data_IF_297883199653
#
_entry.id   IF_297883199653
#
_cell.length_a   1.000
_cell.length_b   1.000
_cell.length_c   1.000
_cell.angle_alpha   90.00
_cell.angle_beta   90.00
_cell.angle_gamma   90.00
#
_symmetry.space_group_name_H-M   'P 1'
#
loop_
_entity.id
_entity.type
_entity.pdbx_description
1 polymer ?
#
# COMPACT_ATOMS: atom_id res chain seq x y z
N UNK A 1 -28.81 -5.27 -17.76
CA UNK A 1 -28.26 -6.69 -18.27
C UNK A 1 -27.72 -7.49 -16.80
N UNK A 2 -27.67 -8.68 -16.39
CA UNK A 2 -26.83 -9.57 -15.36
C UNK A 2 -25.35 -9.45 -15.96
N UNK A 3 -24.29 -9.09 -15.34
CA UNK A 3 -23.62 -9.48 -15.48
C UNK A 3 -22.84 -10.86 -14.76
N UNK A 4 -22.96 -10.86 -13.51
CA UNK A 4 -22.86 -11.91 -12.61
C UNK A 4 -23.77 -12.06 -11.50
N UNK A 5 -23.50 -13.42 -11.09
CA UNK A 5 -24.71 -13.88 -9.75
C UNK A 5 -23.50 -14.40 -8.94
N UNK A 6 -23.91 -13.85 -7.82
CA UNK A 6 -23.30 -14.02 -6.53
C UNK A 6 -24.72 -14.50 -5.23
N UNK A 7 -24.06 -15.67 -4.75
CA UNK A 7 -25.03 -16.64 -3.96
C UNK A 7 -26.73 -16.55 -4.32
N UNK A 8 -27.20 -16.56 -6.05
CA UNK A 8 -28.23 -16.18 -6.63
C UNK A 8 -28.41 -14.89 -6.24
N UNK A 9 -28.01 -13.87 -6.01
CA UNK A 9 -28.42 -12.54 -6.52
C UNK A 9 -27.66 -12.20 -7.95
N UNK A 10 -28.62 -11.35 -8.45
CA UNK A 10 -28.11 -10.84 -9.70
C UNK A 10 -27.08 -9.52 -9.70
N UNK A 11 -26.01 -9.32 -10.18
CA UNK A 11 -25.03 -8.14 -10.22
C UNK A 11 -25.74 -7.76 -11.93
N UNK A 12 -26.06 -6.36 -11.53
CA UNK A 12 -26.34 -5.58 -13.09
C UNK A 12 -25.12 -4.96 -13.16
N UNK A 13 -24.56 -4.78 -14.77
CA UNK A 13 -23.82 -4.50 -15.81
C UNK A 13 -23.24 -3.03 -15.30
N UNK A 14 -24.54 -2.17 -14.71
CA UNK A 14 -24.35 -1.00 -14.68
C UNK A 14 -23.63 -0.18 -13.69
N UNK A 15 -23.91 -1.44 -12.37
CA UNK A 15 -22.91 -1.24 -11.27
C UNK A 15 -21.46 -1.52 -11.33
N UNK A 16 -21.23 -2.83 -11.98
CA UNK A 16 -19.79 -2.90 -12.10
C UNK A 16 -19.09 -1.96 -13.01
N UNK A 17 -20.18 -1.30 -14.61
CA UNK A 17 -19.36 -1.13 -15.37
C UNK A 17 -19.21 1.07 -14.62
N UNK A 18 -19.67 1.53 -13.39
CA UNK A 18 -20.02 2.77 -12.80
C UNK A 18 -18.59 2.31 -11.99
N UNK A 19 -18.60 1.12 -11.33
CA UNK A 19 -17.43 1.50 -9.78
C UNK A 19 -15.59 1.32 -11.11
N UNK A 20 -16.19 0.20 -11.99
CA UNK A 20 -14.80 0.19 -12.67
C UNK A 20 -14.49 1.34 -13.35
N UNK A 21 -15.21 2.63 -14.27
CA UNK A 21 -15.62 3.44 -14.51
C UNK A 21 -14.51 4.93 -13.27
N UNK A 22 -15.27 4.52 -12.12
CA UNK A 22 -14.94 5.32 -11.04
C UNK A 22 -13.70 4.90 -11.11
N UNK A 23 -13.30 3.85 -10.45
CA UNK A 23 -11.83 3.56 -10.61
C UNK A 23 -11.23 3.62 -11.41
N UNK A 24 -11.27 3.79 -12.45
CA UNK A 24 -10.52 4.11 -13.77
C UNK A 24 -10.02 5.75 -13.29
N UNK A 25 -10.79 6.54 -13.53
CA UNK A 25 -10.67 7.88 -13.11
C UNK A 25 -9.55 7.65 -11.95
N UNK A 26 -10.04 7.50 -10.97
CA UNK A 26 -9.34 7.67 -9.78
C UNK A 26 -7.88 6.92 -9.80
N UNK A 27 -7.64 5.93 -10.14
CA UNK A 27 -6.11 5.48 -10.87
C UNK A 27 -5.49 6.55 -11.86
N UNK A 28 -6.04 6.82 -12.94
CA UNK A 28 -4.96 7.96 -13.79
C UNK A 28 -5.20 9.10 -13.10
N UNK A 29 -5.89 9.75 -12.08
CA UNK A 29 -5.75 10.81 -11.56
C UNK A 29 -4.45 10.74 -10.26
N UNK A 30 -4.57 9.17 -9.85
CA UNK A 30 -3.30 8.87 -8.75
C UNK A 30 -1.90 8.98 -9.80
N UNK A 31 -1.92 8.78 -10.82
CA UNK A 31 -0.88 8.65 -11.77
C UNK A 31 -0.28 9.47 -12.31
N UNK A 32 -1.26 10.96 -12.49
CA UNK A 32 -1.00 12.31 -12.91
C UNK A 32 -0.44 13.12 -11.34
N UNK A 33 -0.57 12.46 -10.43
CA UNK A 33 -0.34 13.41 -9.14
C UNK A 33 1.15 12.89 -8.80
N UNK A 34 1.28 12.01 -9.23
CA UNK A 34 2.83 10.56 -8.60
C UNK A 34 3.69 11.05 -9.91
N UNK A 35 3.30 10.72 -11.30
CA UNK A 35 4.14 10.94 -12.29
C UNK A 35 4.00 12.23 -13.28
N UNK A 36 2.70 12.80 -13.05
CA UNK A 36 2.74 13.81 -14.18
C UNK A 36 1.83 13.65 -15.19
N UNK A 37 1.97 12.93 -15.23
CA UNK A 37 1.11 11.99 -16.54
C UNK A 37 0.71 10.29 -16.06
N UNK A 38 -0.58 10.31 -16.65
CA UNK A 38 -1.05 8.59 -16.32
C UNK A 38 -0.32 7.85 -17.64
N UNK A 39 0.17 8.27 -18.83
CA UNK A 39 0.68 7.69 -19.63
C UNK A 39 -0.33 6.83 -20.40
N UNK A 40 -0.02 5.73 -21.23
CA UNK A 40 -0.38 4.99 -21.69
C UNK A 40 -0.51 3.33 -20.52
N UNK A 41 -0.82 3.81 -19.24
CA UNK A 41 -0.89 2.45 -18.35
C UNK A 41 -1.82 1.25 -18.65
N UNK A 42 -3.34 1.40 -19.03
CA UNK A 42 -4.00 0.38 -19.19
C UNK A 42 -3.41 -0.61 -20.36
N UNK A 43 -2.70 -0.27 -21.53
CA UNK A 43 -2.16 -0.64 -22.57
C UNK A 43 -1.39 -1.52 -22.44
N UNK A 44 -0.68 -1.42 -21.25
CA UNK A 44 0.84 -2.29 -20.25
C UNK A 44 0.58 -3.83 -20.46
N UNK A 45 0.98 -4.32 -21.25
CA UNK A 45 1.40 -5.87 -21.33
C UNK A 45 2.04 -6.51 -19.73
N UNK A 46 1.05 -7.32 -18.97
CA UNK A 46 1.33 -7.27 -17.63
C UNK A 46 1.42 -9.00 -17.41
N UNK A 47 1.07 -9.45 -18.79
CA UNK A 47 1.53 -11.24 -19.13
C UNK A 47 1.74 -11.56 -20.23
N UNK A 48 2.74 -11.69 -20.88
CA UNK A 48 3.47 -11.61 -21.85
C UNK A 48 3.18 -12.83 -22.34
N UNK A 49 2.99 -14.06 -21.85
CA UNK A 49 2.37 -14.82 -22.37
C UNK A 49 1.02 -15.05 -22.69
N UNK A 50 0.10 -14.50 -22.37
CA UNK A 50 -1.22 -14.59 -22.78
C UNK A 50 -1.10 -13.05 -23.65
N UNK A 51 -0.25 -12.25 -23.58
CA UNK A 51 -0.68 -11.24 -24.22
C UNK A 51 -1.75 -10.23 -23.06
N UNK A 52 -2.23 -10.56 -22.22
CA UNK A 52 -3.23 -9.55 -21.41
C UNK A 52 -1.89 -8.52 -20.99
N UNK A 53 -3.62 -6.98 -21.26
CA UNK A 53 -3.26 -5.94 -20.95
C UNK A 53 -3.27 -5.91 -19.20
N UNK A 54 -3.11 -4.67 -18.95
CA UNK A 54 -3.84 -4.30 -17.62
C UNK A 54 -4.88 -3.58 -17.55
N UNK A 55 -5.44 -3.30 -18.49
CA UNK A 55 -6.50 -3.02 -18.72
C UNK A 55 -7.67 -3.96 -18.47
N UNK A 56 -6.97 -4.99 -19.55
CA UNK A 56 -7.95 -6.30 -19.40
C UNK A 56 -8.19 -7.10 -17.94
N UNK A 57 -6.79 -7.13 -17.68
CA UNK A 57 -6.60 -7.74 -16.20
C UNK A 57 -7.81 -6.93 -15.11
N UNK A 58 -7.58 -5.70 -15.34
CA UNK A 58 -8.47 -4.51 -14.56
C UNK A 58 -9.96 -5.33 -14.12
N UNK A 59 -10.37 -5.12 -15.27
CA UNK A 59 -11.77 -5.87 -15.75
C UNK A 59 -12.32 -6.60 -14.65
N UNK A 60 -11.56 -7.74 -14.51
CA UNK A 60 -11.54 -8.57 -13.97
C UNK A 60 -11.49 -8.76 -11.87
N UNK A 61 -10.92 -7.86 -12.08
CA UNK A 61 -10.42 -7.23 -10.68
C UNK A 61 -11.35 -6.33 -10.18
N UNK A 62 -12.35 -5.40 -11.16
CA UNK A 62 -13.48 -4.37 -11.10
C UNK A 62 -14.62 -5.66 -10.09
N UNK A 63 -14.85 -6.36 -11.02
CA UNK A 63 -15.85 -7.40 -10.94
C UNK A 63 -15.67 -8.18 -9.98
N UNK A 64 -14.66 -8.32 -9.45
CA UNK A 64 -14.33 -9.49 -8.51
C UNK A 64 -14.55 -8.27 -7.19
N UNK A 65 -14.05 -6.94 -7.02
CA UNK A 65 -14.60 -6.21 -5.55
C UNK A 65 -16.01 -5.89 -5.65
N UNK A 66 -16.74 -6.01 -6.69
CA UNK A 66 -18.10 -5.75 -6.70
C UNK A 66 -18.86 -6.70 -6.29
N UNK A 67 -17.99 -8.07 -6.77
CA UNK A 67 -19.10 -9.25 -5.61
C UNK A 67 -18.79 -9.41 -4.87
N UNK A 68 -17.39 -9.40 -4.17
CA UNK A 68 -17.39 -9.22 -2.94
C UNK A 68 -18.09 -7.81 -1.98
N UNK A 69 -18.58 -6.83 -3.06
CA UNK A 69 -19.04 -5.88 -2.08
C UNK A 69 -21.01 -6.43 -1.38
N UNK A 70 -21.30 -7.10 -2.94
CA UNK A 70 -22.38 -8.43 -2.67
C UNK A 70 -22.65 -8.91 -1.54
N UNK A 71 -21.22 -10.04 -1.13
CA UNK A 71 -20.97 -10.49 -0.42
C UNK A 71 -21.07 -10.31 1.25
N UNK A 72 -20.19 -9.03 1.32
CA UNK A 72 -20.40 -7.93 2.61
C UNK A 72 -21.73 -7.78 2.87
N UNK A 73 -22.59 -6.84 2.29
CA UNK A 73 -23.91 -6.58 2.17
C UNK A 73 -24.90 -8.00 2.69
N UNK A 74 -24.59 -8.98 2.59
CA UNK A 74 -25.20 -10.67 2.93
C UNK A 74 -24.78 -10.29 4.41
N UNK A 75 -23.31 -10.18 4.61
CA UNK A 75 -23.01 -10.69 6.02
C UNK A 75 -22.51 -9.70 7.03
N UNK A 76 -23.36 -8.40 6.25
CA UNK A 76 -23.29 -7.50 7.40
C UNK A 76 -24.03 -7.30 8.60
N UNK A 77 -24.90 -7.91 8.61
CA UNK A 77 -25.62 -8.36 9.81
C UNK A 77 -25.18 -9.15 10.75
N UNK A 78 -24.35 -10.15 10.44
CA UNK A 78 -23.26 -11.02 11.35
C UNK A 78 -22.22 -10.07 12.52
N UNK A 79 -22.08 -8.68 11.62
CA UNK A 79 -21.14 -7.94 12.34
C UNK A 79 -21.80 -6.71 12.43
N UNK A 80 -22.76 -6.58 13.16
CA UNK A 80 -24.21 -5.74 13.56
C UNK A 80 -24.00 -4.18 12.57
N UNK A 81 -23.74 -4.41 11.13
CA UNK A 81 -23.44 -3.59 10.13
C UNK A 81 -25.19 -3.36 9.65
N UNK A 82 -25.44 -1.95 9.64
CA UNK A 82 -26.82 -2.13 8.77
C UNK A 82 -26.71 -0.84 8.25
N UNK A 83 -27.66 -0.73 7.36
CA UNK A 83 -28.04 0.70 6.18
C UNK A 83 -29.21 0.70 6.85
N UNK A 84 -29.30 2.26 7.16
CA UNK A 84 -30.77 2.94 7.99
C UNK A 84 -31.40 3.94 7.12
N UNK A 85 -32.50 3.73 7.62
CA UNK A 85 -33.56 4.83 6.18
C UNK A 85 -32.85 6.14 6.31
N UNK A 86 -31.89 6.81 7.08
CA UNK A 86 -31.21 7.88 7.06
C UNK A 86 -30.19 8.02 5.80
N UNK A 87 -29.74 6.55 6.12
CA UNK A 87 -28.39 6.50 4.61
C UNK A 87 -29.25 6.35 3.63
N UNK A 88 -30.09 5.16 3.41
CA UNK A 88 -31.36 5.37 2.99
C UNK A 88 -31.76 6.29 2.01
N UNK A 89 -31.99 7.54 3.00
CA UNK A 89 -32.10 8.69 2.38
C UNK A 89 -31.01 9.95 1.55
N UNK A 90 -29.81 9.56 2.02
CA UNK A 90 -28.31 9.97 2.04
C UNK A 90 -28.39 9.68 0.21
N UNK A 91 -28.29 8.24 0.28
CA UNK A 91 -27.71 7.91 -0.97
C UNK A 91 -28.65 8.44 -1.68
N UNK A 92 -29.96 7.87 -1.89
CA UNK A 92 -30.93 8.06 -2.62
C UNK A 92 -30.52 10.13 -3.15
N UNK A 93 -30.73 10.79 -2.00
CA UNK A 93 -29.98 12.63 -2.68
C UNK A 93 -28.74 12.28 -3.01
N UNK A 94 -27.92 11.85 -3.20
CA UNK A 94 -26.55 11.55 -3.41
C UNK A 94 -26.58 11.27 -5.24
N UNK A 95 -27.38 9.82 -5.30
CA UNK A 95 -28.01 9.39 -6.40
C UNK A 95 -28.55 10.19 -7.26
N UNK A 96 -29.36 10.71 -7.24
CA UNK A 96 -30.00 12.34 -7.89
C UNK A 96 -29.58 13.30 -8.08
N UNK A 97 -28.38 13.55 -7.03
CA UNK A 97 -27.14 14.44 -7.08
C UNK A 97 -26.37 13.76 -8.69
N UNK A 98 -25.78 12.95 -8.35
CA UNK A 98 -24.93 12.04 -9.74
C UNK A 98 -25.36 12.21 -10.99
N UNK A 99 -26.71 12.14 -11.16
CA UNK A 99 -27.69 12.27 -12.54
C UNK A 99 -27.41 13.31 -12.94
N UNK A 100 -27.46 14.29 -12.08
CA UNK A 100 -27.82 16.05 -12.12
C UNK A 100 -26.33 16.73 -12.63
N UNK A 101 -25.77 16.05 -11.82
CA UNK A 101 -24.04 16.47 -12.05
C UNK A 101 -23.99 16.10 -13.41
N UNK A 102 -24.01 15.00 -14.20
CA UNK A 102 -23.09 14.45 -14.90
C UNK A 102 -24.09 14.66 -16.05
N UNK A 103 -23.57 14.76 -17.27
CA UNK A 103 -24.82 15.22 -19.04
C UNK A 103 -24.82 14.29 -19.49
N UNK A 104 -26.08 14.24 -20.10
CA UNK A 104 -27.18 12.99 -20.78
C UNK A 104 -25.67 12.19 -21.80
N UNK A 105 -24.71 12.23 -22.16
CA UNK A 105 -23.73 11.66 -22.99
C UNK A 105 -22.75 11.27 -22.23
N UNK A 106 -22.16 11.83 -20.94
CA UNK A 106 -21.59 10.96 -20.34
C UNK A 106 -22.60 9.76 -19.62
N UNK A 107 -23.75 9.84 -19.04
CA UNK A 107 -24.69 9.25 -18.67
C UNK A 107 -25.16 8.36 -19.42
N UNK A 108 -24.86 8.19 -20.42
CA UNK A 108 -25.34 7.33 -21.65
C UNK A 108 -23.96 6.08 -21.69
N UNK A 109 -23.00 6.47 -21.67
CA UNK A 109 -21.84 5.82 -21.92
C UNK A 109 -21.15 5.22 -20.51
N UNK A 110 -21.95 5.34 -19.39
CA UNK A 110 -21.66 4.60 -18.03
C UNK A 110 -22.57 3.62 -18.39
N UNK A 111 -23.90 3.97 -18.90
CA UNK A 111 -24.49 3.11 -19.33
C UNK A 111 -25.52 2.59 -17.93
N UNK A 112 -25.43 3.72 -16.89
CA UNK A 112 -26.20 3.49 -15.78
C UNK A 112 -27.52 3.80 -14.86
N UNK A 113 -28.10 3.82 -14.60
CA UNK A 113 -29.69 4.18 -14.21
C UNK A 113 -29.36 4.65 -12.24
N UNK A 114 -30.16 6.01 -12.65
CA UNK A 114 -30.11 6.08 -10.53
C UNK A 114 -29.98 5.47 -9.64
N UNK A 115 -31.20 4.30 -10.08
CA UNK A 115 -31.30 2.81 -8.94
C UNK A 115 -29.53 2.04 -9.06
N UNK A 116 -29.03 2.09 -10.04
CA UNK A 116 -27.50 1.18 -9.95
C UNK A 116 -26.88 2.40 -9.36
N UNK A 117 -26.70 3.36 -9.42
CA UNK A 117 -25.61 4.37 -8.51
C UNK A 117 -25.94 4.28 -7.08
N UNK A 118 -27.64 4.31 -6.97
CA UNK A 118 -28.15 3.89 -5.22
C UNK A 118 -27.31 2.40 -4.75
N UNK A 119 -27.48 1.57 -6.04
CA UNK A 119 -26.89 0.19 -5.55
C UNK A 119 -25.23 0.13 -5.16
N UNK A 120 -25.04 0.95 -5.98
CA UNK A 120 -22.98 1.05 -5.77
C UNK A 120 -23.18 1.71 -4.45
N UNK A 121 -23.68 2.70 -4.51
CA UNK A 121 -23.45 3.95 -2.73
C UNK A 121 -23.97 2.84 -1.77
N UNK A 122 -24.88 1.94 -1.61
CA UNK A 122 -25.35 1.11 -0.52
C UNK A 122 -24.11 0.15 0.02
N UNK A 123 -24.13 -0.34 -1.36
CA UNK A 123 -22.75 -1.50 -1.62
C UNK A 123 -20.73 -0.87 -0.74
N UNK A 124 -20.70 0.25 -1.36
CA UNK A 124 -19.95 1.03 -0.70
C UNK A 124 -19.98 1.38 0.90
N UNK A 125 -21.32 1.72 1.03
CA UNK A 125 -21.58 2.06 2.43
C UNK A 125 -21.51 0.60 3.79
N UNK A 126 -22.03 -0.29 3.21
CA UNK A 126 -21.53 -1.93 3.71
C UNK A 126 -20.14 -2.00 3.44
N UNK A 127 -18.87 -1.61 2.45
CA UNK A 127 -18.03 -1.95 3.11
C UNK A 127 -17.19 -1.60 3.76
N UNK A 128 -17.39 0.10 3.82
CA UNK A 128 -16.75 0.70 4.80
C UNK A 128 -16.81 0.38 6.09
N UNK A 129 -18.32 0.35 6.55
CA UNK A 129 -19.00 -0.02 7.63
C UNK A 129 -18.28 -1.54 8.15
N UNK A 130 -18.25 -2.64 7.21
CA UNK A 130 -17.78 -3.62 7.73
C UNK A 130 -16.50 -3.78 7.91
N UNK A 131 -15.27 -3.10 7.51
CA UNK A 131 -13.95 -3.58 7.38
C UNK A 131 -13.50 -3.41 8.90
N UNK A 132 -13.66 -2.17 9.57
CA UNK A 132 -13.32 -2.39 11.44
C UNK A 132 -13.60 -3.48 12.09
N UNK A 133 -15.50 -4.26 12.12
CA UNK A 133 -15.65 -5.16 12.91
C UNK A 133 -15.09 -6.66 12.09
N UNK A 134 -14.98 -6.05 10.74
CA UNK A 134 -14.24 -7.83 10.13
C UNK A 134 -12.54 -7.69 11.45
N UNK A 135 -11.97 -7.03 11.05
CA UNK A 135 -10.24 -6.49 11.44
C UNK A 135 -10.22 -6.56 12.58
N UNK A 136 -11.30 -6.64 13.41
CA UNK A 136 -11.26 -6.78 14.91
C UNK A 136 -11.69 -7.69 15.70
N UNK A 137 -11.88 -8.34 14.88
CA UNK A 137 -12.18 -10.39 15.24
C UNK A 137 -10.94 -10.65 15.24
N UNK A 138 -9.51 -9.98 14.55
CA UNK A 138 -8.43 -10.41 14.27
C UNK A 138 -7.73 -10.94 15.88
N UNK A 139 -7.27 -11.87 16.40
CA UNK A 139 -6.31 -12.43 17.19
C UNK A 139 -5.24 -11.54 17.06
N UNK A 140 -4.62 -10.72 17.58
CA UNK A 140 -3.50 -9.92 17.79
C UNK A 140 -2.84 -10.23 19.19
N UNK A 141 -2.10 -10.94 19.04
CA UNK A 141 -0.81 -10.86 20.43
C UNK A 141 0.60 -10.81 20.00
N UNK A 142 1.11 -9.27 19.85
CA UNK A 142 2.04 -8.89 19.53
C UNK A 142 2.53 -8.18 21.12
N UNK A 143 3.77 -9.29 21.69
CA UNK A 143 4.19 -8.59 23.02
C UNK A 143 5.29 -8.05 22.87
N UNK A 144 5.65 -6.75 23.93
CA UNK A 144 6.42 -5.56 24.05
C UNK A 144 8.06 -6.26 23.48
N UNK A 145 8.58 -7.65 23.59
CA UNK A 145 9.80 -8.02 23.51
C UNK A 145 9.86 -8.84 22.33
N UNK A 146 8.46 -9.02 21.69
CA UNK A 146 8.72 -9.46 20.07
C UNK A 146 8.63 -8.02 19.12
N UNK A 147 8.01 -6.52 19.65
CA UNK A 147 8.38 -5.76 18.96
C UNK A 147 9.40 -4.73 19.61
N UNK A 148 10.13 -5.11 20.30
CA UNK A 148 11.65 -4.79 20.76
C UNK A 148 12.38 -3.72 19.62
N UNK A 149 12.57 -2.71 19.46
CA UNK A 149 13.19 -1.75 18.94
C UNK A 149 14.55 -1.22 19.14
N UNK A 150 15.82 -1.57 18.16
CA UNK A 150 16.94 -1.03 18.68
C UNK A 150 16.91 0.30 17.75
N UNK A 151 17.01 1.71 18.09
CA UNK A 151 17.59 2.60 17.27
C UNK A 151 19.11 3.05 17.03
N UNK A 152 19.48 3.28 15.70
CA UNK A 152 20.52 3.45 15.76
C UNK A 152 20.75 4.23 14.19
N UNK A 153 22.15 4.95 14.48
CA UNK A 153 22.17 6.03 13.25
C UNK A 153 23.69 5.42 12.24
N UNK A 154 23.71 6.16 11.17
CA UNK A 154 24.44 5.05 9.97
C UNK A 154 24.85 6.17 8.91
N UNK A 155 25.92 5.84 8.14
CA UNK A 155 26.43 5.95 7.00
C UNK A 155 26.17 5.14 5.96
N UNK A 156 25.90 5.36 4.64
CA UNK A 156 26.21 4.03 3.80
C UNK A 156 26.44 4.42 2.63
N UNK A 157 27.57 4.14 2.41
CA UNK A 157 28.18 4.47 0.44
C UNK A 157 27.92 3.57 -0.43
N UNK A 158 27.65 3.32 -1.17
CA UNK A 158 27.63 2.50 -2.64
C UNK A 158 28.80 2.71 -3.01
N UNK A 159 29.23 1.17 -2.63
CA UNK A 159 30.39 0.61 -3.74
C UNK A 159 29.98 0.13 -4.95
N UNK A 160 28.82 -0.18 -5.88
CA UNK A 160 28.48 -1.01 -6.37
C UNK A 160 27.49 -0.19 -7.66
N UNK A 161 27.92 -0.65 -8.77
CA UNK A 161 27.21 0.41 -10.07
C UNK A 161 28.04 0.37 -10.98
N UNK A 162 27.23 0.40 -12.10
CA UNK A 162 28.21 0.07 -13.66
C UNK A 162 29.14 0.56 -13.73
N UNK A 163 28.58 1.83 -13.43
CA UNK A 163 29.80 3.18 -13.45
C UNK A 163 30.57 3.55 -12.81
N UNK A 164 31.12 2.85 -11.78
CA UNK A 164 31.78 2.97 -10.82
C UNK A 164 33.45 1.80 -10.95
N UNK A 165 34.30 2.76 -11.12
CA UNK A 165 35.85 2.03 -11.41
C UNK A 165 36.15 1.09 -9.45
N UNK A 166 37.35 0.00 -9.98
CA UNK A 166 37.81 -0.28 -8.78
C UNK A 166 38.30 0.75 -8.00
N UNK A 167 39.56 1.85 -8.53
CA UNK A 167 39.62 3.00 -8.02
C UNK A 167 38.66 3.48 -7.25
N UNK A 168 37.81 4.70 -7.58
CA UNK A 168 36.20 4.53 -7.12
C UNK A 168 36.20 4.29 -6.09
N UNK A 169 35.97 2.69 -5.98
CA UNK A 169 35.56 1.52 -5.14
C UNK A 169 36.56 1.76 -3.80
N UNK A 170 37.67 1.60 -3.87
CA UNK A 170 38.77 1.96 -3.00
C UNK A 170 38.61 3.48 -2.56
N UNK A 171 38.66 4.68 -2.82
CA UNK A 171 38.63 5.52 -2.27
C UNK A 171 37.01 5.83 -1.69
N UNK A 172 35.84 5.59 -2.17
CA UNK A 172 34.39 5.20 -1.25
C UNK A 172 34.82 4.37 0.30
N UNK A 173 35.90 3.18 0.22
CA UNK A 173 36.12 3.18 1.37
C UNK A 173 36.88 3.66 2.58
N UNK A 174 37.92 4.07 1.87
CA UNK A 174 39.14 4.78 2.11
C UNK A 174 38.28 6.15 3.47
N UNK A 175 37.20 7.02 2.58
CA UNK A 175 36.75 8.06 3.11
C UNK A 175 35.36 7.18 4.04
N UNK A 176 34.76 5.76 4.25
CA UNK A 176 34.07 5.26 5.26
C UNK A 176 34.98 5.12 6.29
N UNK A 177 36.29 4.53 6.24
CA UNK A 177 37.11 4.30 7.21
C UNK A 177 37.14 5.71 8.01
N UNK A 178 37.83 7.01 7.14
CA UNK A 178 37.86 8.20 7.96
C UNK A 178 37.09 8.52 8.25
N UNK A 179 35.51 8.57 8.15
CA UNK A 179 34.28 9.25 8.83
C UNK A 179 33.89 8.05 10.02
N UNK A 180 34.40 6.72 10.21
CA UNK A 180 34.70 5.56 11.13
C UNK A 180 35.23 5.99 12.38
N UNK A 181 36.79 6.89 12.01
CA UNK A 181 37.96 6.96 12.49
C UNK A 181 37.64 8.27 13.41
N UNK A 182 36.55 9.40 12.69
CA UNK A 182 36.08 10.69 13.20
C UNK A 182 34.79 10.02 14.52
N UNK A 183 33.74 9.34 14.11
CA UNK A 183 33.41 8.76 14.73
C UNK A 183 33.65 8.35 16.06
N UNK A 184 34.78 7.20 15.63
CA UNK A 184 35.58 6.71 16.83
C UNK A 184 35.73 7.54 17.99
N UNK A 185 36.59 9.02 17.43
CA UNK A 185 37.07 10.28 18.08
C UNK A 185 36.49 10.30 19.07
N UNK A 186 35.01 10.23 18.57
CA UNK A 186 34.06 11.66 19.22
C UNK A 186 32.72 10.74 18.88
N UNK A 187 32.23 9.73 19.58
CA UNK A 187 30.82 8.86 19.32
C UNK A 187 29.81 9.58 19.54
N UNK A 188 29.99 11.22 20.18
CA UNK A 188 28.52 11.90 20.48
C UNK A 188 28.08 12.89 19.07
N UNK A 189 29.50 12.87 18.30
CA UNK A 189 29.39 13.74 16.94
C UNK A 189 28.23 13.70 16.42
N UNK A 190 27.64 14.46 15.32
CA UNK A 190 26.72 14.29 14.87
C UNK A 190 27.00 13.55 13.00
N UNK A 191 26.69 12.31 13.32
CA UNK A 191 27.20 11.61 11.64
C UNK A 191 27.19 12.24 10.41
N UNK A 192 25.53 13.13 10.17
CA UNK A 192 25.89 13.69 8.69
C UNK A 192 26.57 14.39 9.01
N UNK A 193 27.11 15.45 9.63
CA UNK A 193 27.98 16.58 9.80
C UNK A 193 29.29 16.00 9.63
N UNK A 194 29.74 14.47 10.26
CA UNK A 194 31.05 13.81 9.87
C UNK A 194 31.22 13.67 8.96
N UNK A 195 30.06 12.95 8.17
CA UNK A 195 30.10 12.62 6.92
C UNK A 195 29.89 13.26 5.49
N UNK A 196 29.58 14.33 5.67
CA UNK A 196 29.46 15.92 4.81
C UNK A 196 31.00 16.45 4.73
N UNK A 197 31.78 16.29 5.74
CA UNK A 197 33.29 16.93 5.90
C UNK A 197 34.17 16.07 5.51
N UNK A 198 33.69 15.01 5.08
CA UNK A 198 34.54 13.83 4.45
C UNK A 198 34.06 14.22 3.03
N UNK A 199 32.63 13.93 2.39
CA UNK A 199 32.55 14.47 1.14
C UNK A 199 31.27 14.96 1.36
N UNK A 200 30.58 16.01 0.72
CA UNK A 200 29.23 16.86 0.78
C UNK A 200 28.29 15.69 0.23
N UNK A 201 28.45 14.73 -0.77
CA UNK A 201 27.34 14.02 -0.95
C UNK A 201 27.20 12.93 -0.26
N UNK A 202 27.75 12.99 0.93
CA UNK A 202 27.17 11.89 2.24
C UNK A 202 26.28 12.45 3.08
N UNK A 203 25.78 11.46 4.00
CA UNK A 203 24.80 11.70 4.37
C UNK A 203 24.36 10.71 5.73
N UNK A 204 24.04 11.59 7.11
CA UNK A 204 24.09 10.33 7.82
C UNK A 204 22.71 10.09 7.76
N UNK A 205 22.14 9.04 7.98
CA UNK A 205 20.91 8.33 8.33
C UNK A 205 20.61 7.50 9.76
N UNK A 206 19.38 7.41 9.59
CA UNK A 206 18.56 7.17 11.01
C UNK A 206 17.97 5.90 10.85
N UNK A 207 17.86 4.36 11.15
CA UNK A 207 17.11 3.36 11.42
C UNK A 207 16.80 2.56 12.47
N UNK A 208 15.67 1.68 12.43
CA UNK A 208 15.74 0.80 13.79
C UNK A 208 15.80 -0.81 13.13
N UNK A 209 16.60 -1.46 14.10
CA UNK A 209 16.34 -2.73 13.84
C UNK A 209 15.26 -3.76 15.15
N UNK A 210 14.85 -4.76 15.09
CA UNK A 210 14.32 -5.90 15.91
C UNK A 210 15.83 -5.70 16.79
N UNK A 211 15.26 -5.63 17.87
CA UNK A 211 16.55 -6.33 18.72
C UNK A 211 16.40 -7.36 19.05
N UNK A 212 15.48 -8.88 19.00
CA UNK A 212 15.58 -9.67 19.03
C UNK A 212 15.25 -10.53 17.64
N UNK A 213 16.00 -12.07 17.65
CA UNK A 213 15.34 -12.60 16.51
C UNK A 213 13.53 -13.01 16.64
N UNK A 214 13.02 -13.50 15.59
CA UNK A 214 11.64 -14.12 15.63
C UNK A 214 11.64 -14.97 14.55
N UNK A 215 11.44 -15.95 15.03
CA UNK A 215 10.64 -16.77 13.81
C UNK A 215 9.30 -16.49 13.31
N UNK A 216 8.83 -15.54 13.54
CA UNK A 216 7.70 -14.88 12.83
C UNK A 216 8.20 -13.84 11.84
N UNK A 217 7.60 -14.04 10.64
CA UNK A 217 8.04 -13.58 9.10
C UNK A 217 7.66 -12.18 9.19
N UNK A 218 6.88 -11.55 9.89
CA UNK A 218 6.02 -10.43 10.23
C UNK A 218 6.98 -9.69 10.89
N UNK A 219 8.00 -10.20 11.90
CA UNK A 219 9.23 -9.65 12.57
C UNK A 219 10.57 -9.87 11.95
N UNK A 220 10.47 -9.24 11.00
CA UNK A 220 12.31 -9.48 10.54
C UNK A 220 12.00 -8.11 9.76
N UNK A 221 13.97 -7.65 10.13
CA UNK A 221 15.00 -6.87 9.32
C UNK A 221 14.70 -6.32 8.04
N UNK A 222 14.37 -5.25 7.62
CA UNK A 222 15.20 -4.96 6.57
C UNK A 222 16.26 -4.83 6.34
N UNK A 223 17.22 -4.65 6.84
CA UNK A 223 18.87 -4.64 6.75
C UNK A 223 19.41 -5.81 6.51
N UNK A 224 20.70 -5.75 5.78
CA UNK A 224 21.80 -6.96 5.52
C UNK A 224 22.13 -7.53 6.78
N UNK A 225 22.18 -8.60 7.09
CA UNK A 225 22.53 -9.70 8.37
C UNK A 225 22.99 -9.20 9.06
N UNK A 226 24.85 -8.68 8.04
CA UNK A 226 25.71 -8.21 8.90
C UNK A 226 25.45 -6.99 9.18
N UNK A 227 24.59 -6.19 9.08
CA UNK A 227 24.73 -4.68 9.57
C UNK A 227 23.39 -5.04 10.91
N UNK A 228 22.62 -5.99 10.66
CA UNK A 228 21.58 -6.13 11.76
C UNK A 228 22.74 -7.37 13.03
N UNK A 229 23.70 -7.88 12.53
CA UNK A 229 24.57 -8.41 13.52
C UNK A 229 25.63 -8.04 14.13
N UNK A 230 26.00 -6.61 13.32
CA UNK A 230 27.06 -6.18 13.82
C UNK A 230 26.20 -5.10 15.17
N UNK A 231 25.38 -4.55 14.56
CA UNK A 231 24.49 -3.48 15.52
C UNK A 231 23.99 -3.76 16.72
N UNK A 232 23.70 -5.56 16.72
CA UNK A 232 23.77 -6.38 18.33
C UNK A 232 24.41 -6.62 19.47
N UNK A 233 26.06 -6.22 18.84
CA UNK A 233 27.08 -6.11 19.60
C UNK A 233 27.18 -5.08 20.22
N UNK A 234 26.47 -3.72 20.09
CA UNK A 234 26.89 -2.71 20.71
C UNK A 234 25.79 -2.31 21.90
N UNK A 235 25.81 -1.09 22.71
CA UNK A 235 25.50 -0.40 23.57
C UNK A 235 24.96 0.78 22.93
N UNK A 236 24.44 1.14 24.16
CA UNK A 236 23.88 2.78 23.77
C UNK A 236 25.24 3.58 23.55
N UNK A 237 24.74 4.45 22.24
CA UNK A 237 25.89 5.27 21.91
C UNK A 237 27.26 4.58 21.51
N UNK A 238 27.37 2.84 21.12
CA UNK A 238 28.85 2.70 20.62
C UNK A 238 28.55 2.62 19.46
N UNK A 239 29.91 2.72 19.14
CA UNK A 239 29.70 2.86 17.10
C UNK A 239 30.89 1.44 16.94
N UNK A 240 30.49 0.91 16.29
CA UNK A 240 30.86 -0.29 15.55
C UNK A 240 32.22 -0.27 15.17
N UNK A 241 33.09 -0.63 15.76
CA UNK A 241 34.78 -0.97 15.53
C UNK A 241 35.07 -0.88 13.97
N UNK A 242 34.61 -1.43 13.15
CA UNK A 242 35.12 -1.96 11.61
C UNK A 242 34.36 -1.36 10.91
N UNK A 243 34.12 -1.11 9.28
CA UNK A 243 33.15 -0.72 8.25
C UNK A 243 32.81 -2.41 8.51
N UNK A 244 31.09 -1.92 8.02
CA UNK A 244 30.78 -3.40 7.36
C UNK A 244 30.52 -3.57 6.29
N UNK A 245 30.93 -3.62 5.53
CA UNK A 245 30.80 -4.22 3.86
C UNK A 245 29.54 -5.08 3.71
N UNK A 246 28.97 -4.47 2.42
CA UNK A 246 27.92 -5.89 1.74
C UNK A 246 27.76 -5.78 0.16
N UNK A 247 27.92 -6.53 -0.50
CA UNK A 247 27.39 -6.35 -1.63
C UNK A 247 27.68 -5.14 -2.38
N UNK A 248 26.75 -4.43 -2.15
CA UNK A 248 26.42 -3.19 -2.67
C UNK A 248 26.49 -1.92 -1.48
N UNK A 249 27.22 -2.00 -0.51
CA UNK A 249 27.31 -0.73 0.06
C UNK A 249 28.18 -1.26 1.22
N UNK A 250 29.24 -0.21 2.16
CA UNK A 250 29.65 0.34 2.84
C UNK A 250 29.49 0.76 4.44
N UNK A 251 29.14 0.25 5.14
CA UNK A 251 28.20 1.18 6.36
C UNK A 251 29.16 1.57 7.68
N UNK A 252 29.17 3.10 8.23
CA UNK A 252 29.61 3.20 9.46
C UNK A 252 28.36 3.23 10.46
N UNK A 253 28.00 2.45 11.87
CA UNK A 253 27.23 2.67 12.32
C UNK A 253 27.61 2.75 13.66
N UNK A 254 26.25 3.57 14.36
CA UNK A 254 26.62 3.41 15.27
C UNK A 254 24.85 3.03 16.22
N UNK A 255 25.04 2.69 17.39
CA UNK A 255 23.96 2.19 18.48
C UNK A 255 23.30 3.56 19.23
N UNK A 256 22.23 4.05 18.40
CA UNK A 256 21.82 5.25 19.70
C UNK A 256 21.13 4.28 20.83
N UNK A 257 20.37 3.72 20.76
CA UNK A 257 19.26 3.02 21.96
C UNK A 257 19.57 1.66 21.54
N UNK A 258 19.14 0.73 22.49
CA UNK A 258 19.50 -1.08 22.02
C UNK A 258 17.65 -1.22 22.58
N UNK A 259 17.20 -0.12 23.85
CA UNK A 259 15.83 -0.34 23.73
C UNK A 259 15.28 1.13 23.45
N UNK A 260 14.35 1.38 22.52
CA UNK A 260 13.87 2.81 21.73
C UNK A 260 12.18 2.38 21.98
N UNK A 261 11.97 2.94 23.00
CA UNK A 261 10.56 2.40 23.85
C UNK A 261 9.71 3.18 22.87
N UNK A 262 9.55 4.21 22.58
CA UNK A 262 8.96 4.93 21.33
C UNK A 262 9.13 4.19 19.58
N UNK A 263 10.24 3.69 19.24
CA UNK A 263 10.42 3.38 18.32
C UNK A 263 9.81 1.83 18.27
N UNK A 264 9.64 1.04 19.64
CA UNK A 264 9.03 -0.15 20.06
C UNK A 264 7.02 -0.23 20.12
N UNK A 265 6.73 1.18 20.41
CA UNK A 265 5.73 1.38 20.58
C UNK A 265 4.92 1.41 19.31
N UNK A 266 5.53 2.35 18.09
CA UNK A 266 4.85 2.32 16.83
C UNK A 266 5.64 0.96 16.12
N UNK A 267 6.40 0.71 16.38
CA UNK A 267 6.70 -0.89 16.10
C UNK A 267 5.43 -1.81 16.03
N UNK A 268 5.25 -2.03 17.73
CA UNK A 268 4.10 -2.67 18.17
C UNK A 268 2.92 -2.64 17.44
N UNK A 269 2.28 -1.32 17.55
CA UNK A 269 1.11 -0.92 16.52
C UNK A 269 0.83 -1.04 15.16
N UNK A 270 2.30 -1.02 14.33
CA UNK A 270 2.43 -1.22 13.60
C UNK A 270 2.38 -2.79 13.09
N UNK A 271 2.75 -3.77 13.94
CA UNK A 271 2.74 -5.05 13.36
C UNK A 271 1.18 -5.37 13.82
N UNK A 272 0.22 -5.23 14.73
CA UNK A 272 -1.26 -4.98 15.10
C UNK A 272 -1.93 -4.85 13.72
N UNK A 273 -1.58 -3.79 13.65
CA UNK A 273 -2.39 -3.39 12.30
C UNK A 273 -2.25 -4.42 10.89
N UNK A 274 -0.97 -4.39 10.76
CA UNK A 274 -0.54 -5.79 9.39
C UNK A 274 -1.53 -6.66 9.88
N UNK A 275 -1.20 -7.12 11.27
CA UNK A 275 -2.24 -8.63 11.39
C UNK A 275 -3.80 -8.29 11.48
N UNK A 276 -4.10 -7.48 11.75
CA UNK A 276 -5.53 -7.24 11.44
C UNK A 276 -5.58 -6.88 10.13
N UNK A 277 -4.99 -6.18 9.01
CA UNK A 277 -4.97 -6.23 7.90
C UNK A 277 -4.71 -7.56 6.67
N UNK A 278 -4.21 -8.58 7.37
CA UNK A 278 -4.15 -9.67 6.83
C UNK A 278 -5.36 -10.32 6.70
N UNK A 279 -5.68 -10.46 8.41
CA UNK A 279 -7.12 -11.30 8.66
C UNK A 279 -8.15 -10.61 7.55
N UNK A 280 -8.17 -9.49 7.83
CA UNK A 280 -9.13 -8.68 6.71
C UNK A 280 -9.33 -9.22 5.45
N UNK A 281 -8.29 -9.47 4.79
CA UNK A 281 -8.00 -9.63 3.44
C UNK A 281 -8.49 -11.30 3.24
N UNK A 282 -7.78 -12.18 4.19
CA UNK A 282 -7.47 -13.81 4.27
C UNK A 282 -9.22 -13.92 4.68
N UNK A 283 -10.18 -13.16 5.38
CA UNK A 283 -11.44 -13.11 5.89
C UNK A 283 -12.28 -12.78 4.08
N UNK A 284 -12.24 -12.01 4.03
CA UNK A 284 -12.95 -11.77 2.82
C UNK A 284 -12.42 -12.63 1.43
N UNK A 285 -11.08 -12.86 1.19
CA UNK A 285 -10.94 -13.75 0.39
C UNK A 285 -11.76 -15.36 0.42
N UNK A 286 -11.60 -15.61 1.72
CA UNK A 286 -12.54 -16.96 2.22
C UNK A 286 -13.73 -17.17 1.58
N UNK A 287 -14.34 -15.84 1.98
CA UNK A 287 -15.57 -15.09 1.57
C UNK A 287 -16.25 -15.53 0.07
N UNK A 288 -15.12 -14.82 -0.98
CA UNK A 288 -14.85 -14.86 -2.34
C UNK A 288 -14.71 -16.66 -2.91
N UNK A 289 -13.78 -16.88 -2.24
CA UNK A 289 -13.77 -18.45 -2.10
C UNK A 289 -15.32 -19.55 -2.15
N UNK A 290 -16.01 -19.21 -0.84
CA UNK A 290 -16.64 -19.93 -0.51
C UNK A 290 -18.33 -20.00 -1.35
N UNK A 291 -18.51 -18.38 -2.08
CA UNK A 291 -19.24 -18.27 -3.09
C UNK A 291 -19.54 -18.66 -4.00
N UNK A 292 -20.61 -18.91 -4.20
CA UNK A 292 -21.41 -19.45 -5.43
C UNK A 292 -21.48 -18.32 -6.52
N UNK A 293 -20.28 -17.73 -7.38
CA UNK A 293 -20.23 -17.00 -8.49
C UNK A 293 -20.21 -17.59 -10.16
N UNK A 294 -21.37 -16.83 -10.81
CA UNK A 294 -21.54 -17.32 -12.13
C UNK A 294 -20.73 -15.68 -12.81
N UNK A 295 -20.24 -15.78 -13.66
CA UNK A 295 -20.02 -14.60 -14.11
C UNK A 295 -20.70 -15.17 -16.14
N UNK A 296 -21.50 -13.85 -16.24
CA UNK A 296 -21.76 -13.82 -17.60
C UNK A 296 -21.16 -13.09 -18.54
N UNK A 297 -19.81 -13.76 -19.18
CA UNK A 297 -18.69 -13.44 -19.95
C UNK A 297 -18.67 -12.66 -21.03
N UNK A 298 -19.81 -12.76 -21.97
CA UNK A 298 -20.23 -12.05 -23.05
C UNK A 298 -20.88 -10.98 -22.59
N UNK A 299 -21.42 -10.62 -21.35
CA UNK A 299 -21.94 -9.31 -21.09
C UNK A 299 -20.75 -8.37 -20.82
N UNK A 300 -19.91 -9.45 -19.58
CA UNK A 300 -18.50 -9.10 -19.12
C UNK A 300 -17.80 -8.32 -20.62
N UNK A 301 -17.51 -8.87 -21.33
CA UNK A 301 -16.56 -8.77 -22.71
C UNK A 301 -16.95 -7.20 -22.99
N UNK A 302 -18.44 -6.51 -22.80
CA UNK A 302 -18.60 -5.15 -23.12
C UNK A 302 -18.06 -4.22 -22.34
N UNK A 303 -17.43 -4.31 -21.32
CA UNK A 303 -17.09 -3.26 -20.46
C UNK A 303 -15.32 -3.35 -20.94
N UNK A 304 -14.60 -2.27 -21.62
CA UNK A 304 -13.42 -1.94 -21.57
C UNK A 304 -13.00 -1.53 -21.08
N UNK A 305 -11.77 -1.19 -20.59
CA UNK A 305 -10.56 -0.13 -19.85
C UNK A 305 -9.77 -0.06 -20.66
N UNK A 306 -9.45 1.51 -21.05
CA UNK A 306 -8.32 1.70 -21.89
C UNK A 306 -7.94 3.18 -21.68
N UNK A 307 -6.66 3.18 -22.86
CA UNK A 307 -6.07 4.72 -22.62
C UNK A 307 -7.18 5.77 -23.04
N UNK A 308 -7.56 5.76 -24.05
CA UNK A 308 -9.54 6.26 -24.48
C UNK A 308 -10.40 6.24 -23.77
N UNK A 309 -10.39 6.90 -22.43
CA UNK A 309 -11.71 7.47 -21.85
C UNK A 309 -11.62 8.88 -21.71
N UNK A 310 -13.14 9.09 -21.71
CA UNK A 310 -13.42 10.55 -21.14
C UNK A 310 -13.76 10.67 -19.71
N UNK A 311 -13.81 9.95 -19.17
CA UNK A 311 -14.21 10.05 -17.82
C UNK A 311 -12.68 10.54 -17.00
N UNK A 312 -13.10 11.46 -15.91
CA UNK A 312 -12.01 12.64 -14.98
C UNK A 312 -12.83 12.78 -13.74
N UNK A 313 -12.30 12.71 -13.02
CA UNK A 313 -12.82 13.30 -11.42
C UNK A 313 -13.14 14.66 -11.42
N UNK A 314 -14.15 15.09 -11.34
CA UNK A 314 -14.71 16.44 -10.83
C UNK A 314 -13.46 17.01 -10.03
N UNK A 315 -12.76 18.11 -10.09
CA UNK A 315 -12.47 18.80 -9.05
C UNK A 315 -13.25 19.70 -8.32
N UNK A 316 -13.85 19.28 -7.01
CA UNK A 316 -14.49 19.82 -6.32
C UNK A 316 -13.86 21.34 -5.07
N UNK A 317 -13.11 21.15 -5.82
CA UNK A 317 -11.96 22.62 -4.95
C UNK A 317 -12.30 23.66 -5.70
N UNK A 318 -13.04 23.98 -6.55
CA UNK A 318 -12.94 25.04 -7.91
C UNK A 318 -14.30 25.85 -7.53
N UNK A 319 -14.93 25.73 -6.57
CA UNK A 319 -16.22 26.28 -6.37
C UNK A 319 -16.57 26.70 -4.88
N UNK A 320 -15.34 27.03 -4.43
CA UNK A 320 -15.28 27.88 -3.20
C UNK A 320 -14.19 29.23 -3.38
N UNK A 321 -14.99 29.75 -4.55
CA UNK A 321 -14.18 31.33 -4.38
C UNK A 321 -15.69 32.31 -4.71
#
# INVERSE_FOLDING_TARGET
>A
KTVATVDGTDIPMGVVSLYARESQAQTVAMYKSFMGSAGNIWSQVVDEDAGTTYGEQAVGQFLEQVELMYIMKEKAADYGVEVTSDDETAIADAAAQFMQDNDEDTLKELAVSEDQVKTLLELETYRQRIYDPIRNEAEVNITDEEAQQSSFSYVSISISGDDLTDDDIATRKEQAQEILDKMKEDPTADMGETAKAVDDTYSGLTGTIFTNDSDDEDISNSYDDAVVEALRTLKDGEVYDELVETDTNVYVLRMDKVNDEDATASKKESLENTKRSNYYSETTQQWLDDAEITVNDKVLATLTITDDHSFTIKDTTADTS
#
